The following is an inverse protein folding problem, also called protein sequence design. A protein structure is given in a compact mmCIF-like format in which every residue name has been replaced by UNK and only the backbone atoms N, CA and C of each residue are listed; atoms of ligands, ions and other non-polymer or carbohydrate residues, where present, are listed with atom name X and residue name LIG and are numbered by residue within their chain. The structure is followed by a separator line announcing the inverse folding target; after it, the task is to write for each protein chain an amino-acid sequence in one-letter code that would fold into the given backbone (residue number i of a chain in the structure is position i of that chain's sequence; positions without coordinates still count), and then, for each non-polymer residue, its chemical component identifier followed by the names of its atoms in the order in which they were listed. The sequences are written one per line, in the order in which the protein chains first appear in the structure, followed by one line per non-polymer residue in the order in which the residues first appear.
data_IF_805260137115
#
_entry.id   IF_805260137115
#
_cell.length_a   1.000
_cell.length_b   1.000
_cell.length_c   1.000
_cell.angle_alpha   90.00
_cell.angle_beta   90.00
_cell.angle_gamma   90.00
#
_symmetry.space_group_name_H-M   'P 1'
#
loop_
_entity.id
_entity.type
_entity.pdbx_description
1 polymer ?
#
# COMPACT_ATOMS: atom_id res chain seq x y z
N UNK A 1 -72.01 -1.16 -6.38
CA UNK A 1 -70.25 -2.17 -5.90
C UNK A 1 -69.43 -1.28 -5.15
N UNK A 2 -68.88 -1.48 -3.93
CA UNK A 2 -67.99 -0.51 -3.21
C UNK A 2 -66.98 -1.09 -3.94
N UNK A 3 -66.22 0.46 -3.66
CA UNK A 3 -64.50 0.59 -4.21
C UNK A 3 -63.86 -0.03 -2.89
N UNK A 4 -63.08 -1.13 -3.45
CA UNK A 4 -62.19 -1.33 -1.90
C UNK A 4 -60.46 -0.68 -2.22
N UNK A 5 -60.71 0.13 -1.33
CA UNK A 5 -59.13 0.56 -1.19
C UNK A 5 -58.32 -0.26 -0.41
N UNK A 6 -57.17 0.01 -1.29
CA UNK A 6 -56.16 -1.31 -0.97
C UNK A 6 -55.50 -0.48 -0.01
N UNK A 7 -54.92 -1.04 1.48
CA UNK A 7 -54.39 -0.16 2.04
C UNK A 7 -52.92 -0.37 1.64
N UNK A 8 -52.34 0.81 1.40
CA UNK A 8 -51.03 1.03 0.88
C UNK A 8 -49.89 -0.07 1.92
N UNK A 9 -49.48 -0.91 1.58
CA UNK A 9 -48.73 -1.26 2.55
C UNK A 9 -47.16 -0.39 2.66
N UNK A 10 -46.66 -0.07 3.69
CA UNK A 10 -45.28 0.77 4.29
C UNK A 10 -44.00 -0.50 3.32
N UNK A 11 -43.07 0.06 2.38
CA UNK A 11 -42.19 -0.60 2.34
C UNK A 11 -41.30 -0.98 3.29
N UNK A 12 -40.96 -2.60 2.93
CA UNK A 12 -39.95 -3.05 4.22
C UNK A 12 -38.63 -2.84 3.43
N UNK A 13 -37.69 -2.48 4.25
CA UNK A 13 -36.10 -2.60 3.99
C UNK A 13 -36.12 -3.83 3.75
N UNK A 14 -35.37 -4.18 2.71
CA UNK A 14 -34.42 -5.91 2.73
C UNK A 14 -33.33 -5.70 2.92
N UNK A 15 -32.66 -6.37 4.59
CA UNK A 15 -31.71 -6.13 5.17
C UNK A 15 -30.49 -6.85 4.64
N UNK A 16 -30.73 -8.11 3.59
CA UNK A 16 -30.64 -9.17 3.26
C UNK A 16 -28.91 -8.85 2.52
N UNK A 17 -29.34 -7.70 1.08
CA UNK A 17 -28.29 -7.18 0.41
C UNK A 17 -27.79 -6.03 1.06
N UNK A 18 -28.20 -5.34 2.15
CA UNK A 18 -27.34 -4.96 3.28
C UNK A 18 -26.37 -5.09 3.87
N UNK A 19 -26.52 -6.16 4.65
CA UNK A 19 -25.82 -7.17 5.09
C UNK A 19 -24.37 -7.87 4.20
N UNK A 20 -24.53 -7.95 3.33
CA UNK A 20 -23.84 -8.64 1.61
C UNK A 20 -22.76 -7.37 1.56
N UNK A 21 -23.04 -6.28 1.47
CA UNK A 21 -22.54 -5.06 1.16
C UNK A 21 -21.78 -4.23 2.18
N UNK A 22 -22.12 -4.83 3.69
CA UNK A 22 -21.54 -4.23 4.53
C UNK A 22 -20.10 -5.71 4.77
N UNK A 23 -20.61 -6.89 4.78
CA UNK A 23 -19.91 -7.73 4.99
C UNK A 23 -18.04 -7.75 4.13
N UNK A 24 -18.69 -7.68 2.60
CA UNK A 24 -17.96 -7.28 1.68
C UNK A 24 -16.68 -6.33 1.87
N UNK A 25 -17.50 -5.31 1.83
CA UNK A 25 -16.79 -4.08 2.83
C UNK A 25 -15.76 -4.44 4.46
N UNK A 26 -16.32 -4.73 4.89
CA UNK A 26 -14.99 -5.26 5.59
C UNK A 26 -13.83 -6.20 5.44
N UNK A 27 -14.35 -7.41 4.43
CA UNK A 27 -13.58 -8.18 3.90
C UNK A 27 -12.52 -7.23 3.08
N UNK A 28 -12.66 -6.35 2.24
CA UNK A 28 -11.99 -5.80 1.63
C UNK A 28 -11.16 -5.09 2.08
N UNK A 29 -11.18 -4.23 3.56
CA UNK A 29 -10.82 -3.39 4.20
C UNK A 29 -9.75 -4.55 5.23
N UNK A 30 -9.71 -5.55 5.07
CA UNK A 30 -9.15 -6.77 6.00
C UNK A 30 -8.04 -7.12 4.76
N UNK A 31 -8.20 -7.09 3.95
CA UNK A 31 -7.61 -7.49 3.06
C UNK A 31 -6.74 -6.50 2.37
N UNK A 32 -7.26 -5.45 2.04
CA UNK A 32 -6.64 -4.07 1.69
C UNK A 32 -5.33 -3.87 2.88
N UNK A 33 -5.29 -4.11 4.68
CA UNK A 33 -4.43 -3.85 5.07
C UNK A 33 -2.47 -4.42 5.37
N UNK A 34 -3.33 -6.03 4.82
CA UNK A 34 -2.01 -7.14 4.19
C UNK A 34 -1.16 -6.49 3.53
N UNK A 35 -1.70 -5.62 2.40
CA UNK A 35 -0.70 -5.08 1.71
C UNK A 35 0.01 -4.39 2.11
N UNK A 36 -0.33 -2.89 2.95
CA UNK A 36 0.32 -2.23 3.53
C UNK A 36 1.68 -2.33 4.46
N UNK A 37 1.65 -3.88 5.00
CA UNK A 37 2.85 -4.06 5.93
C UNK A 37 3.99 -5.20 4.65
N UNK A 38 3.86 -5.48 3.76
CA UNK A 38 3.96 -6.27 2.85
C UNK A 38 5.09 -5.56 2.16
N UNK A 39 5.13 -4.03 1.86
CA UNK A 39 5.52 -3.06 1.14
C UNK A 39 6.92 -2.64 2.00
N UNK A 40 6.32 -2.02 3.61
CA UNK A 40 7.17 -1.66 4.77
C UNK A 40 8.82 -2.23 4.77
N UNK A 41 8.46 -3.56 4.84
CA UNK A 41 9.68 -4.78 5.05
C UNK A 41 11.15 -4.98 3.71
N UNK A 42 11.17 -3.86 3.36
CA UNK A 42 12.48 -4.04 2.55
C UNK A 42 13.57 -3.15 3.51
N UNK A 43 14.02 -4.23 5.04
CA UNK A 43 14.63 -4.00 5.22
C UNK A 43 16.11 -3.80 4.65
N UNK A 44 16.88 -2.20 4.75
CA UNK A 44 17.91 -2.10 3.77
C UNK A 44 18.92 -2.39 4.86
N UNK A 45 19.74 -2.79 4.37
CA UNK A 45 21.17 -2.91 5.45
C UNK A 45 21.81 -2.03 5.17
N UNK A 46 22.05 -0.58 5.48
CA UNK A 46 22.83 0.63 5.47
C UNK A 46 24.47 0.24 5.49
N UNK A 47 25.51 -0.17 4.87
CA UNK A 47 26.87 -0.43 4.99
C UNK A 47 27.16 0.73 6.02
N UNK A 48 27.98 0.53 7.27
CA UNK A 48 28.57 0.97 8.03
C UNK A 48 30.26 1.26 7.21
N UNK A 49 30.37 2.31 7.65
CA UNK A 49 32.48 2.46 6.87
C UNK A 49 32.90 2.09 8.79
N UNK A 50 33.74 0.61 8.79
CA UNK A 50 34.08 0.23 10.01
C UNK A 50 35.67 1.02 10.10
N UNK A 51 36.26 1.82 9.03
CA UNK A 51 37.21 2.42 9.15
C UNK A 51 37.32 3.67 8.42
N UNK A 52 36.70 4.45 8.47
CA UNK A 52 36.47 6.29 8.58
C UNK A 52 37.88 6.63 9.03
N UNK A 53 39.38 5.93 8.20
CA UNK A 53 40.57 6.88 9.20
C UNK A 53 40.62 8.34 8.82
N UNK A 54 41.05 9.29 9.38
CA UNK A 54 41.33 10.42 9.02
C UNK A 54 41.84 10.65 7.95
N UNK A 55 41.25 11.26 7.40
CA UNK A 55 42.26 11.84 5.73
C UNK A 55 43.23 12.70 6.23
N UNK A 56 44.28 12.30 6.60
CA UNK A 56 45.99 12.56 7.60
C UNK A 56 46.11 13.48 6.00
N UNK A 57 46.22 12.87 5.19
CA UNK A 57 46.43 13.39 3.47
C UNK A 57 45.20 13.60 2.78
N UNK A 58 45.51 14.56 1.53
CA UNK A 58 44.39 13.92 0.53
C UNK A 58 44.53 12.81 0.01
N UNK A 59 43.69 11.73 -0.42
CA UNK A 59 43.69 10.93 -0.96
C UNK A 59 44.74 10.94 -2.38
N UNK A 60 45.69 10.33 -2.95
CA UNK A 60 46.42 10.74 -4.56
C UNK A 60 44.96 10.63 -5.57
N UNK A 61 45.04 12.04 -6.59
CA UNK A 61 43.87 11.99 -6.72
C UNK A 61 44.37 11.28 -8.69
N UNK A 62 43.02 10.29 -8.32
CA UNK A 62 42.55 9.27 -9.43
C UNK A 62 42.25 10.16 -10.34
N UNK A 63 42.47 10.23 -11.50
CA UNK A 63 41.99 10.07 -12.87
C UNK A 63 41.61 9.18 -13.68
N UNK A 64 40.29 9.06 -13.90
CA UNK A 64 39.91 8.21 -14.32
C UNK A 64 38.85 8.75 -16.10
N UNK A 65 39.47 8.21 -17.14
CA UNK A 65 39.14 8.71 -18.64
C UNK A 65 38.00 7.55 -18.89
N UNK A 66 37.06 7.91 -19.18
CA UNK A 66 36.29 6.97 -19.90
C UNK A 66 35.26 7.57 -21.42
N UNK A 67 35.68 6.77 -21.90
CA UNK A 67 35.60 6.77 -23.49
C UNK A 67 34.23 6.61 -23.70
N UNK A 68 33.63 6.78 -24.84
CA UNK A 68 32.04 7.00 -25.39
C UNK A 68 31.93 5.43 -25.07
N UNK A 69 32.45 5.04 -25.55
CA UNK A 69 32.18 2.95 -25.87
C UNK A 69 32.15 2.58 -24.29
N UNK A 70 32.37 3.22 -23.57
CA UNK A 70 32.39 2.88 -21.60
C UNK A 70 33.64 2.66 -21.36
N UNK A 71 34.59 2.85 -21.94
CA UNK A 71 35.69 2.25 -21.17
C UNK A 71 37.09 3.28 -20.50
#
# INVERSE_FOLDING_TARGET
MPLKTQAMEEPALNLTPMIDIVLLLVIFFLVGTQFTQAERQYEIDLPTVSDAQPLTALPDEIVVNVGRDGT
#
